data_IF_209325244788
#
_entry.id   IF_209325244788
#
_cell.length_a   1.000
_cell.length_b   1.000
_cell.length_c   1.000
_cell.angle_alpha   90.00
_cell.angle_beta   90.00
_cell.angle_gamma   90.00
#
_symmetry.space_group_name_H-M   'P 1'
#
loop_
_entity.id
_entity.type
_entity.pdbx_description
1 polymer ?
#
# COMPACT_ATOMS: atom_id res chain seq x y z
N UNK A 1 -4.71 1.59 5.04
CA UNK A 1 -5.79 1.27 5.53
C UNK A 1 -6.60 -0.38 4.87
N UNK A 2 -6.40 -0.17 3.74
CA UNK A 2 -7.11 -1.28 3.05
C UNK A 2 -6.80 -3.05 3.67
N UNK A 3 -5.61 -3.00 3.74
CA UNK A 3 -4.79 -4.27 4.34
C UNK A 3 -5.14 -4.64 6.19
N UNK A 4 -5.29 -3.42 6.50
CA UNK A 4 -5.34 -2.93 8.19
C UNK A 4 -7.15 -3.56 8.13
N UNK A 5 -7.95 -3.11 7.98
CA UNK A 5 -9.39 -3.31 7.82
C UNK A 5 -9.74 -5.11 7.25
N UNK A 6 -9.13 -5.51 6.39
CA UNK A 6 -9.16 -6.92 5.70
C UNK A 6 -8.66 -8.02 7.27
N UNK A 7 -7.46 -7.51 7.37
CA UNK A 7 -7.01 -7.86 8.63
C UNK A 7 -8.42 -7.83 9.77
N UNK A 8 -8.79 -6.81 10.29
CA UNK A 8 -9.29 -7.27 11.85
C UNK A 8 -11.00 -7.31 11.32
N UNK A 9 -11.55 -6.82 9.89
CA UNK A 9 -12.60 -7.86 9.58
C UNK A 9 -12.99 -9.01 8.96
N UNK A 10 -11.82 -9.97 9.24
CA UNK A 10 -11.94 -11.23 8.85
C UNK A 10 -11.52 -12.26 9.81
N UNK A 11 -11.55 -11.45 11.29
CA UNK A 11 -11.49 -12.51 12.44
C UNK A 11 -10.38 -13.00 12.46
N UNK A 12 -9.26 -12.58 12.09
CA UNK A 12 -7.59 -12.68 12.31
C UNK A 12 -7.47 -12.23 14.04
N UNK A 13 -7.30 -13.00 15.02
CA UNK A 13 -7.18 -13.12 16.22
C UNK A 13 -5.90 -12.12 16.00
N UNK A 14 -5.82 -10.84 16.60
CA UNK A 14 -4.43 -9.72 16.51
C UNK A 14 -4.45 -9.67 17.92
N UNK A 15 -3.22 -10.60 18.32
CA UNK A 15 -3.03 -10.61 19.88
C UNK A 15 -1.44 -9.80 20.11
N UNK A 16 -2.29 -8.63 21.11
CA UNK A 16 -1.20 -8.19 21.79
C UNK A 16 -0.35 -8.41 22.93
N UNK A 17 0.98 -8.23 22.67
CA UNK A 17 1.80 -8.34 24.13
C UNK A 17 1.51 -7.55 25.32
N UNK A 18 2.39 -7.58 26.59
CA UNK A 18 1.84 -6.90 28.00
C UNK A 18 2.30 -5.65 27.58
N UNK A 19 2.97 -4.54 26.58
CA UNK A 19 3.44 -3.65 25.87
C UNK A 19 2.40 -2.85 24.90
N UNK A 20 1.18 -3.69 24.60
CA UNK A 20 0.20 -3.13 23.92
C UNK A 20 0.31 -2.92 22.11
N UNK A 21 2.12 -4.12 21.93
CA UNK A 21 2.48 -4.02 20.61
C UNK A 21 1.77 -5.62 20.17
N UNK A 22 2.04 -5.46 18.61
CA UNK A 22 1.41 -7.06 17.92
C UNK A 22 2.71 -7.57 18.33
N UNK A 23 2.37 -9.07 18.51
CA UNK A 23 3.21 -10.46 19.26
C UNK A 23 3.95 -10.78 17.57
N UNK A 24 5.04 -11.29 17.86
CA UNK A 24 5.61 -11.54 16.28
C UNK A 24 4.76 -12.57 15.45
N UNK A 25 4.03 -13.50 16.08
CA UNK A 25 2.98 -14.29 14.83
C UNK A 25 1.98 -13.06 13.79
N UNK A 26 1.30 -12.45 15.14
CA UNK A 26 0.46 -11.22 14.83
C UNK A 26 1.33 -10.76 13.79
N UNK A 27 2.44 -10.06 14.20
CA UNK A 27 3.40 -9.54 13.11
C UNK A 27 3.70 -9.90 11.96
N UNK A 28 4.01 -10.81 11.41
CA UNK A 28 4.15 -11.47 10.69
C UNK A 28 2.94 -11.51 9.82
N UNK A 29 1.83 -12.15 10.07
CA UNK A 29 0.82 -12.33 9.20
C UNK A 29 0.32 -11.00 8.58
N UNK A 30 0.81 -9.96 9.44
CA UNK A 30 0.04 -8.53 9.25
C UNK A 30 1.33 -8.13 7.56
N UNK A 31 2.81 -8.17 8.07
CA UNK A 31 3.82 -7.73 7.16
C UNK A 31 3.07 -8.82 6.14
N UNK A 32 3.32 -10.31 6.04
CA UNK A 32 2.85 -10.70 4.73
C UNK A 32 1.43 -10.55 3.57
N UNK A 33 0.61 -9.96 4.64
CA UNK A 33 -0.73 -9.09 4.08
C UNK A 33 -0.27 -7.76 3.35
N UNK A 34 0.51 -7.31 3.67
CA UNK A 34 1.04 -6.06 3.13
C UNK A 34 1.73 -6.05 2.10
N UNK A 35 2.60 -7.21 2.28
CA UNK A 35 3.45 -7.14 1.34
C UNK A 35 2.88 -7.89 0.16
N UNK A 36 1.92 -8.62 0.29
CA UNK A 36 0.89 -9.32 -0.83
C UNK A 36 -0.10 -7.96 -1.47
N UNK A 37 -0.24 -7.02 -0.56
CA UNK A 37 -0.65 -5.66 -1.04
C UNK A 37 -0.39 -4.86 -2.00
N UNK A 38 1.55 -5.11 -2.19
CA UNK A 38 2.26 -4.45 -2.56
C UNK A 38 2.06 -4.79 -4.13
N UNK A 39 1.95 -6.69 -4.21
CA UNK A 39 2.16 -7.38 -5.27
C UNK A 39 0.81 -6.99 -5.83
N UNK A 40 -0.18 -6.64 -5.68
CA UNK A 40 -1.40 -6.71 -6.15
C UNK A 40 -1.99 -5.82 -7.33
N UNK A 41 -2.00 -5.59 -8.13
CA UNK A 41 -2.61 -4.88 -9.60
C UNK A 41 -3.54 -4.05 -9.50
N UNK A 42 -3.67 -2.82 -9.84
CA UNK A 42 -3.95 -1.67 -9.88
C UNK A 42 -4.46 -1.59 -11.49
N UNK A 43 -5.27 -0.41 -12.03
CA UNK A 43 -5.36 0.09 -12.94
C UNK A 43 -5.10 1.51 -12.61
N UNK A 44 -3.82 1.84 -13.56
CA UNK A 44 -3.39 3.45 -13.87
C UNK A 44 -2.36 3.43 -15.14
N UNK A 45 -3.03 4.81 -15.39
CA UNK A 45 -2.64 5.46 -16.69
C UNK A 45 -2.76 3.98 -17.80
N UNK A 46 -4.20 3.34 -17.82
CA UNK A 46 -4.68 2.87 -19.12
C UNK A 46 -3.89 1.64 -19.01
N UNK A 47 -3.41 0.90 -17.92
CA UNK A 47 -3.05 -0.46 -17.73
C UNK A 47 -2.59 -1.06 -16.42
N UNK A 48 -2.39 -2.21 -16.77
CA UNK A 48 -2.45 -2.79 -14.85
C UNK A 48 -0.98 -2.65 -14.12
N UNK A 49 -1.18 -2.04 -13.33
CA UNK A 49 0.62 -2.24 -12.68
C UNK A 49 0.35 -3.06 -11.23
N UNK A 50 1.40 -3.42 -11.34
CA UNK A 50 1.42 -4.00 -9.14
C UNK A 50 1.46 -2.44 -8.31
N UNK A 51 0.63 -2.12 -7.16
CA UNK A 51 0.69 -1.44 -6.27
C UNK A 51 2.30 -0.31 -5.95
N UNK A 52 3.23 -1.62 -6.00
CA UNK A 52 4.76 -0.86 -5.50
C UNK A 52 4.89 -0.54 -6.93
N UNK A 53 4.71 -0.57 -7.81
CA UNK A 53 5.07 -0.04 -9.20
C UNK A 53 4.22 1.18 -9.37
N UNK A 54 3.15 1.22 -9.11
CA UNK A 54 2.41 2.87 -8.88
C UNK A 54 2.73 3.16 -7.96
N UNK A 55 3.54 3.23 -7.08
CA UNK A 55 4.19 4.33 -5.71
C UNK A 55 5.57 4.60 -6.38
N UNK A 56 6.34 3.72 -7.13
CA UNK A 56 7.79 4.44 -7.86
C UNK A 56 7.35 5.14 -9.18
N UNK A 57 6.17 4.96 -9.59
CA UNK A 57 5.88 6.06 -10.78
C UNK A 57 5.35 7.47 -9.99
N UNK A 58 4.56 7.11 -9.06
CA UNK A 58 3.97 8.33 -8.40
C UNK A 58 5.15 8.89 -8.04
N UNK A 59 6.32 8.84 -7.19
CA UNK A 59 7.57 9.33 -6.86
C UNK A 59 8.35 10.06 -8.06
N UNK A 60 8.32 9.77 -9.03
CA UNK A 60 8.99 10.12 -10.07
C UNK A 60 8.28 10.78 -10.48
N UNK A 61 6.87 10.80 -10.80
CA UNK A 61 6.20 12.05 -11.59
C UNK A 61 6.25 13.09 -10.28
N UNK A 62 6.13 13.05 -8.85
CA UNK A 62 6.22 13.71 -7.83
C UNK A 62 7.69 14.59 -8.10
N UNK A 63 8.57 14.18 -8.05
CA UNK A 63 10.40 14.70 -8.21
C UNK A 63 10.10 15.53 -9.72
N UNK A 64 9.44 14.90 -10.73
CA UNK A 64 9.34 15.34 -12.13
C UNK A 64 9.01 16.85 -11.78
N UNK A 65 7.54 16.95 -10.76
CA UNK A 65 6.80 18.02 -11.23
C UNK A 65 7.43 19.42 -10.29
N UNK A 66 7.88 18.39 -9.15
CA UNK A 66 9.07 19.47 -8.44
C UNK A 66 10.51 19.73 -9.00
N UNK A 67 10.91 19.46 -9.90
CA UNK A 67 12.24 20.03 -10.87
C UNK A 67 11.62 20.98 -11.82
N UNK A 68 10.44 20.76 -12.22
CA UNK A 68 9.85 21.66 -13.13
C UNK A 68 9.89 21.08 -14.67
N UNK A 69 10.16 19.83 -14.52
CA UNK A 69 10.50 18.55 -15.72
C UNK A 69 8.62 18.32 -16.37
N UNK A 70 7.72 18.49 -15.53
CA UNK A 70 6.38 18.43 -15.43
C UNK A 70 5.44 19.53 -15.01
N UNK A 71 4.57 19.94 -15.91
CA UNK A 71 3.67 20.68 -15.65
C UNK A 71 2.39 20.81 -14.22
N UNK A 72 2.71 19.42 -13.74
CA UNK A 72 1.57 19.23 -13.15
C UNK A 72 1.62 17.85 -12.80
N UNK A 73 1.26 17.46 -11.49
CA UNK A 73 1.74 16.26 -10.54
C UNK A 73 0.04 15.64 -10.43
N UNK A 74 -0.06 14.79 -10.94
CA UNK A 74 -1.24 14.04 -11.02
C UNK A 74 -1.34 12.61 -9.93
N UNK A 75 -2.21 12.71 -8.66
CA UNK A 75 -2.31 12.06 -7.68
C UNK A 75 -3.23 10.45 -8.47
N UNK A 76 -2.71 9.51 -7.93
CA UNK A 76 -2.74 8.22 -8.14
C UNK A 76 -4.05 8.51 -7.31
N UNK A 77 -5.31 7.87 -7.85
CA UNK A 77 -7.07 8.08 -6.97
C UNK A 77 -6.87 6.37 -7.52
N UNK A 78 -7.20 5.06 -6.53
CA UNK A 78 -7.60 4.05 -6.75
C UNK A 78 -9.17 4.03 -7.26
N UNK A 79 -9.46 3.11 -7.89
CA UNK A 79 -11.14 2.77 -8.12
C UNK A 79 -11.93 2.01 -7.13
N UNK A 80 -11.67 1.76 -6.01
CA UNK A 80 -11.74 0.80 -5.02
C UNK A 80 -13.64 0.61 -5.49
#
# INVERSE_FOLDING_TARGET
DRTMMAVFNRGSAVTLDERGRLVEEARRGLAEKVLARLEAAEAYAGKRYALRQILQMQARHLAGYLRGERERYEAFVSTW
#
